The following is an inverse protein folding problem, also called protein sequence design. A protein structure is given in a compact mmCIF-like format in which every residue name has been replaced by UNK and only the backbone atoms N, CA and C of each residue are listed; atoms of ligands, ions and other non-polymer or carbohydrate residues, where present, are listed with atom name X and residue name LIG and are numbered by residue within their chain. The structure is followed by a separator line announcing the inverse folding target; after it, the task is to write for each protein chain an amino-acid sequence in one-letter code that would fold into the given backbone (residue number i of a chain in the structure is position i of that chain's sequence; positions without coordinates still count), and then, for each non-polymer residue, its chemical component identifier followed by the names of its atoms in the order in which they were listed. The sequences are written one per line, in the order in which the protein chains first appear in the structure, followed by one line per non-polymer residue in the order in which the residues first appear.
data_IF_136811227063
#
_entry.id   IF_136811227063
#
_cell.length_a   1.000
_cell.length_b   1.000
_cell.length_c   1.000
_cell.angle_alpha   90.00
_cell.angle_beta   90.00
_cell.angle_gamma   90.00
#
_symmetry.space_group_name_H-M   'P 1'
#
loop_
_entity.id
_entity.type
_entity.pdbx_description
1 polymer ?
#
# COMPACT_ATOMS: atom_id res chain seq x y z
N UNK A 1 10.08 -29.30 -6.47
CA UNK A 1 9.94 -28.61 -8.19
C UNK A 1 10.40 -27.39 -7.44
N UNK A 2 11.30 -26.82 -7.97
CA UNK A 2 11.72 -25.65 -7.87
C UNK A 2 11.21 -24.64 -8.39
N UNK A 3 10.31 -24.15 -8.64
CA UNK A 3 9.73 -22.93 -9.84
C UNK A 3 10.72 -21.76 -9.87
N UNK A 4 11.95 -21.74 -10.34
CA UNK A 4 12.47 -20.51 -10.32
C UNK A 4 12.30 -19.28 -10.53
N UNK A 5 12.09 -18.19 -9.63
CA UNK A 5 11.85 -17.14 -9.68
C UNK A 5 12.90 -16.45 -10.98
N UNK A 6 12.52 -16.52 -12.24
CA UNK A 6 12.89 -15.66 -13.54
C UNK A 6 12.91 -14.13 -13.09
N UNK A 7 13.61 -13.75 -11.87
CA UNK A 7 14.53 -12.72 -11.95
C UNK A 7 14.65 -12.36 -13.42
N UNK A 8 14.15 -12.13 -14.15
CA UNK A 8 14.46 -10.90 -15.41
C UNK A 8 15.27 -10.11 -14.60
N UNK A 9 16.54 -9.77 -14.94
CA UNK A 9 17.72 -9.08 -14.69
C UNK A 9 17.33 -8.42 -15.74
N UNK A 10 16.37 -7.16 -15.59
CA UNK A 10 16.17 -6.54 -17.19
C UNK A 10 17.33 -5.56 -16.58
N UNK A 11 18.60 -6.06 -17.11
CA UNK A 11 19.72 -5.17 -17.54
C UNK A 11 19.27 -3.83 -17.94
N UNK A 12 19.29 -2.54 -16.95
CA UNK A 12 18.60 -1.20 -17.58
C UNK A 12 19.03 -1.02 -19.05
N UNK A 13 19.92 -1.28 -19.75
CA UNK A 13 20.53 -1.17 -20.81
C UNK A 13 20.80 -1.16 -22.18
N UNK A 14 19.76 -2.09 -22.48
CA UNK A 14 19.91 -2.89 -24.23
C UNK A 14 17.86 -2.90 -24.23
N UNK A 15 17.85 -1.45 -24.79
CA UNK A 15 16.60 -1.15 -25.33
C UNK A 15 16.71 -2.14 -26.99
N UNK A 16 16.72 -3.27 -27.40
CA UNK A 16 16.92 -3.79 -28.32
C UNK A 16 16.29 -2.64 -29.66
N UNK A 17 15.02 -2.77 -29.46
CA UNK A 17 14.39 -1.98 -30.61
C UNK A 17 13.52 -0.78 -30.40
N UNK A 18 13.53 0.60 -30.30
CA UNK A 18 12.35 1.66 -30.32
C UNK A 18 11.83 1.66 -31.73
N UNK A 19 10.62 0.76 -31.95
CA UNK A 19 9.88 0.50 -33.35
C UNK A 19 9.52 2.01 -33.22
N UNK A 20 9.86 3.02 -33.83
CA UNK A 20 8.51 4.01 -33.86
C UNK A 20 7.68 3.53 -35.25
N UNK A 21 6.70 3.83 -35.68
CA UNK A 21 5.57 3.75 -36.97
C UNK A 21 5.58 4.77 -37.20
N UNK A 22 6.84 5.16 -38.15
CA UNK A 22 6.76 6.05 -39.16
C UNK A 22 5.46 5.16 -39.91
N UNK A 23 4.58 6.38 -40.46
CA UNK A 23 3.48 6.17 -41.17
C UNK A 23 4.38 5.78 -42.89
N UNK A 24 5.28 4.75 -43.22
CA UNK A 24 5.50 4.50 -44.44
C UNK A 24 4.50 3.93 -45.36
N UNK A 25 3.61 4.34 -46.39
CA UNK A 25 2.15 3.51 -46.54
C UNK A 25 2.44 2.00 -47.43
N UNK A 26 3.62 1.80 -47.46
CA UNK A 26 4.16 0.85 -48.86
C UNK A 26 4.17 -0.16 -48.28
N UNK A 27 4.49 -0.90 -46.72
CA UNK A 27 4.55 -2.30 -46.44
C UNK A 27 3.39 -2.14 -45.19
N UNK A 28 2.39 -2.93 -45.52
CA UNK A 28 1.65 -2.84 -44.70
C UNK A 28 1.47 -4.99 -44.28
N UNK A 29 2.34 -5.24 -43.49
CA UNK A 29 2.25 -6.03 -43.14
C UNK A 29 1.32 -5.74 -42.14
N UNK A 30 0.07 -6.48 -41.89
CA UNK A 30 -0.96 -6.45 -40.68
C UNK A 30 -0.09 -6.85 -39.65
N UNK A 31 0.23 -5.97 -38.94
CA UNK A 31 1.17 -6.23 -37.53
C UNK A 31 -0.37 -6.82 -36.55
N UNK A 32 0.07 -8.13 -36.16
CA UNK A 32 -0.73 -8.77 -35.02
C UNK A 32 -1.15 -8.06 -33.78
N UNK A 33 -2.25 -7.48 -33.61
CA UNK A 33 -2.57 -7.02 -31.89
C UNK A 33 -1.85 -7.58 -30.89
N UNK A 34 -0.84 -6.95 -30.69
CA UNK A 34 -0.21 -7.76 -29.76
C UNK A 34 -0.41 -7.46 -27.93
N UNK A 35 -0.63 -8.75 -26.82
CA UNK A 35 -0.70 -8.55 -25.74
C UNK A 35 0.52 -7.90 -24.34
N UNK A 36 0.65 -7.30 -24.08
CA UNK A 36 1.52 -7.06 -23.02
C UNK A 36 1.42 -8.01 -21.65
N UNK A 37 2.37 -8.99 -21.87
CA UNK A 37 2.65 -9.65 -21.00
C UNK A 37 2.67 -9.15 -19.29
N UNK A 38 2.60 -8.35 -19.25
CA UNK A 38 2.65 -7.76 -17.82
C UNK A 38 1.17 -8.39 -17.05
N UNK A 39 -0.21 -8.83 -17.58
CA UNK A 39 -0.94 -9.50 -16.74
C UNK A 39 -0.56 -10.58 -16.49
N UNK A 40 0.45 -11.18 -17.21
CA UNK A 40 0.51 -12.60 -16.48
C UNK A 40 1.95 -12.53 -15.31
N UNK A 41 2.40 -11.74 -14.89
CA UNK A 41 3.32 -11.17 -13.89
C UNK A 41 2.93 -10.60 -12.86
N UNK A 42 2.10 -9.38 -13.02
CA UNK A 42 1.29 -8.74 -12.08
C UNK A 42 0.13 -8.90 -12.45
N UNK A 43 -0.90 -9.41 -11.19
CA UNK A 43 -2.73 -10.34 -11.25
C UNK A 43 -3.27 -8.51 -11.82
N UNK A 44 -2.79 -7.32 -11.12
CA UNK A 44 -3.72 -6.09 -11.54
C UNK A 44 -3.24 -5.64 -12.80
N UNK A 45 -4.20 -6.07 -13.45
CA UNK A 45 -3.97 -5.73 -15.03
C UNK A 45 -2.85 -4.90 -15.39
N UNK A 46 -2.11 -4.85 -16.20
CA UNK A 46 -1.19 -3.51 -17.26
C UNK A 46 -2.27 -2.82 -17.86
N UNK A 47 -2.33 -1.36 -17.37
CA UNK A 47 -2.57 -0.33 -17.16
C UNK A 47 -3.00 0.17 -18.55
N UNK A 48 -2.36 -0.01 -19.32
CA UNK A 48 -2.61 0.27 -20.52
C UNK A 48 -3.24 -0.75 -21.99
N UNK A 49 -3.75 -2.35 -21.08
CA UNK A 49 -4.31 -3.38 -21.31
C UNK A 49 -5.93 -3.42 -21.41
N UNK A 50 -7.12 -2.23 -22.17
CA UNK A 50 -8.15 -1.96 -22.14
C UNK A 50 -8.39 -3.66 -23.20
N UNK A 51 -9.16 -4.67 -22.84
CA UNK A 51 -9.34 -5.76 -22.98
C UNK A 51 -9.94 -5.99 -24.29
N UNK A 52 -9.97 -4.87 -24.95
CA UNK A 52 -10.51 -4.54 -26.41
C UNK A 52 -10.37 -4.29 -27.56
N UNK A 53 -9.96 -4.33 -28.70
CA UNK A 53 -9.69 -4.02 -29.81
C UNK A 53 -9.32 -2.66 -30.11
N UNK A 54 -7.85 -2.18 -29.38
CA UNK A 54 -7.70 -1.07 -29.40
C UNK A 54 -6.35 -0.83 -30.71
N UNK A 55 -6.59 -0.99 -31.89
CA UNK A 55 -5.15 -0.12 -32.74
C UNK A 55 -5.13 0.97 -31.57
N UNK A 56 -3.63 0.35 -31.27
CA UNK A 56 -2.88 1.41 -30.23
C UNK A 56 -1.99 2.04 -31.30
N UNK A 57 -2.74 3.47 -31.15
CA UNK A 57 -2.19 4.63 -31.97
C UNK A 57 -1.16 5.05 -31.13
N UNK A 58 -0.99 5.13 -30.11
CA UNK A 58 -0.13 5.56 -28.98
C UNK A 58 1.50 5.16 -29.30
N UNK A 59 1.93 6.11 -29.73
CA UNK A 59 3.81 5.73 -30.17
C UNK A 59 4.94 5.42 -28.82
N UNK A 60 4.15 5.21 -27.98
CA UNK A 60 5.27 4.76 -26.76
C UNK A 60 5.55 3.69 -26.45
N UNK A 61 5.53 2.63 -26.62
CA UNK A 61 5.77 1.28 -26.41
C UNK A 61 7.26 0.93 -26.69
N UNK A 62 7.90 0.87 -25.96
CA UNK A 62 9.22 -0.18 -25.86
C UNK A 62 8.90 -1.50 -25.68
N UNK A 63 9.82 -2.19 -26.94
CA UNK A 63 9.64 -3.58 -27.06
C UNK A 63 10.85 -4.21 -26.27
N UNK A 64 10.27 -5.07 -25.07
CA UNK A 64 11.59 -5.80 -24.44
C UNK A 64 11.70 -7.19 -24.53
N UNK A 65 12.87 -7.54 -25.77
CA UNK A 65 13.11 -8.19 -25.72
C UNK A 65 13.84 -9.53 -24.64
N UNK A 66 13.61 -10.61 -24.43
CA UNK A 66 14.44 -11.44 -23.18
C UNK A 66 15.15 -12.35 -23.53
N UNK A 67 16.79 -11.75 -23.30
CA UNK A 67 17.81 -12.59 -23.78
C UNK A 67 18.13 -14.28 -24.20
N UNK A 68 17.24 -14.20 -23.09
CA UNK A 68 16.91 -15.97 -23.04
C UNK A 68 16.43 -16.41 -24.24
N UNK A 69 15.98 -16.15 -24.67
CA UNK A 69 15.13 -16.43 -26.30
C UNK A 69 13.65 -17.01 -25.82
N UNK A 70 12.87 -16.49 -24.88
CA UNK A 70 12.18 -16.80 -24.51
C UNK A 70 10.90 -16.42 -25.66
N UNK A 71 10.39 -17.46 -25.89
CA UNK A 71 9.42 -17.08 -27.22
C UNK A 71 8.47 -15.81 -26.98
N UNK A 72 8.02 -14.99 -27.27
CA UNK A 72 7.13 -14.21 -27.08
C UNK A 72 6.42 -13.59 -26.01
N UNK A 73 7.33 -13.35 -24.54
CA UNK A 73 7.30 -12.31 -24.18
C UNK A 73 7.43 -10.36 -24.26
N UNK A 74 6.63 -9.81 -24.20
CA UNK A 74 6.42 -8.22 -24.82
C UNK A 74 6.13 -7.75 -23.41
N UNK A 75 6.55 -6.90 -22.82
CA UNK A 75 5.80 -5.83 -21.78
C UNK A 75 6.15 -4.60 -22.36
N UNK A 76 5.05 -3.10 -21.81
CA UNK A 76 4.74 -2.01 -22.16
C UNK A 76 5.63 -1.52 -20.96
N UNK A 77 6.32 -0.20 -21.35
CA UNK A 77 7.15 0.71 -20.49
C UNK A 77 6.89 0.80 -19.26
N UNK A 78 5.13 1.31 -19.67
CA UNK A 78 4.32 1.42 -18.15
C UNK A 78 4.58 0.28 -16.55
N UNK A 79 4.85 -1.07 -17.12
CA UNK A 79 4.88 -2.11 -16.62
C UNK A 79 5.98 -2.59 -16.46
N UNK A 80 7.16 -2.20 -16.76
CA UNK A 80 9.03 -1.96 -17.08
C UNK A 80 9.11 -1.47 -15.51
N UNK A 81 8.76 -0.18 -15.68
CA UNK A 81 8.55 1.10 -14.50
C UNK A 81 8.03 0.76 -13.81
N UNK A 82 7.22 -0.08 -13.55
CA UNK A 82 6.49 -0.39 -12.34
C UNK A 82 7.48 -1.74 -12.00
N UNK A 83 7.46 -2.44 -12.56
CA UNK A 83 8.22 -3.37 -12.04
C UNK A 83 9.87 -3.09 -11.54
N UNK A 84 10.60 -2.10 -12.11
CA UNK A 84 11.84 -1.49 -11.62
C UNK A 84 11.46 -0.57 -10.11
N UNK A 85 10.51 0.07 -10.05
CA UNK A 85 9.80 0.14 -8.80
C UNK A 85 9.91 -0.48 -7.59
N UNK A 86 9.19 -1.84 -7.89
CA UNK A 86 9.02 -2.72 -7.29
C UNK A 86 10.11 -3.58 -6.45
N UNK A 87 11.38 -3.49 -7.75
CA UNK A 87 12.28 -4.27 -7.55
C UNK A 87 13.61 -3.71 -6.50
N UNK A 88 13.05 -2.33 -6.80
CA UNK A 88 14.22 -1.54 -5.85
C UNK A 88 13.80 -1.15 -4.66
N UNK A 89 12.43 -1.75 -3.91
CA UNK A 89 11.85 -1.66 -2.53
C UNK A 89 12.93 -3.04 -1.49
N UNK A 90 12.93 -2.34 -0.53
CA UNK A 90 14.02 -3.26 0.87
C UNK A 90 13.33 -3.97 1.00
N UNK A 91 14.32 -5.51 1.09
CA UNK A 91 14.01 -6.55 1.42
C UNK A 91 13.12 -6.21 2.92
N UNK A 92 13.77 -5.30 3.63
CA UNK A 92 12.91 -5.06 5.21
C UNK A 92 12.77 -3.63 5.20
N UNK A 93 11.78 -3.14 5.88
CA UNK A 93 11.31 -1.76 6.50
C UNK A 93 11.19 -1.58 8.41
N UNK A 94 11.84 -0.47 8.29
CA UNK A 94 10.88 -0.38 10.00
C UNK A 94 8.95 -0.10 9.72
N UNK A 95 8.40 -0.85 10.81
CA UNK A 95 7.51 -0.65 10.54
C UNK A 95 6.55 0.46 10.77
N UNK A 96 5.95 0.80 10.14
CA UNK A 96 5.53 2.13 10.20
C UNK A 96 4.61 2.69 11.29
N UNK A 97 3.94 1.81 11.68
CA UNK A 97 3.25 1.31 13.33
C UNK A 97 4.09 1.43 14.69
N UNK A 98 4.77 0.88 14.28
CA UNK A 98 5.88 0.70 15.40
C UNK A 98 7.24 0.11 15.43
N UNK A 99 7.77 1.52 15.90
CA UNK A 99 9.47 1.76 15.82
C UNK A 99 10.11 0.32 16.38
N UNK A 100 9.28 -0.46 16.90
CA UNK A 100 10.11 -1.78 17.35
C UNK A 100 9.78 -3.07 16.44
N UNK A 101 9.43 -2.86 16.06
CA UNK A 101 9.11 -3.90 14.75
C UNK A 101 9.27 -3.68 13.25
N UNK A 102 9.71 -4.66 12.67
CA UNK A 102 10.31 -4.69 11.32
C UNK A 102 9.19 -5.81 10.59
N UNK A 103 8.89 -4.86 9.27
CA UNK A 103 8.23 -5.64 7.64
C UNK A 103 9.42 -6.26 7.50
N UNK A 104 8.80 -7.55 7.10
CA UNK A 104 9.82 -8.61 6.04
C UNK A 104 8.89 -8.47 4.71
N UNK A 105 9.69 -8.12 3.26
CA UNK A 105 9.36 -8.57 1.80
C UNK A 105 9.03 -10.21 1.77
N UNK A 106 7.55 -10.24 1.63
CA UNK A 106 7.15 -11.85 1.33
C UNK A 106 6.31 -12.17 0.18
N UNK A 107 6.43 -13.09 -0.59
CA UNK A 107 5.87 -13.96 -1.42
C UNK A 107 4.86 -15.12 -0.74
N UNK A 108 3.89 -14.79 -0.09
CA UNK A 108 2.94 -15.92 0.26
C UNK A 108 2.50 -16.33 -0.88
N UNK A 109 1.74 -17.82 -0.88
CA UNK A 109 1.08 -18.32 -1.55
C UNK A 109 -0.90 -18.42 -0.74
N UNK A 110 -0.30 -17.90 0.19
CA UNK A 110 -1.71 -17.77 1.41
C UNK A 110 -2.47 -16.30 1.05
N UNK A 111 -3.88 -16.56 1.67
CA UNK A 111 -4.69 -15.35 1.04
C UNK A 111 -4.23 -14.60 2.71
N UNK A 112 -4.30 -13.06 2.41
CA UNK A 112 -3.85 -12.16 2.85
C UNK A 112 -4.48 -10.59 2.92
N UNK A 113 -4.26 -9.91 3.84
CA UNK A 113 -5.02 -8.33 3.90
C UNK A 113 -4.50 -7.36 4.29
N UNK A 114 -4.06 -6.47 3.00
CA UNK A 114 -3.37 -5.28 3.63
C UNK A 114 -3.98 -4.38 4.64
N UNK A 115 -3.46 -4.18 5.78
CA UNK A 115 -3.98 -3.59 6.83
C UNK A 115 -4.38 -2.26 6.44
N UNK A 116 -3.26 -1.77 6.18
CA UNK A 116 -3.54 -0.50 4.84
C UNK A 116 -5.20 0.46 5.07
N UNK A 117 -6.14 -0.63 4.72
CA UNK A 117 -7.17 -0.61 4.41
C UNK A 117 -8.22 0.10 5.91
N UNK A 118 -7.46 -0.12 6.82
CA UNK A 118 -7.84 0.18 7.95
C UNK A 118 -7.50 1.79 8.50
N UNK A 119 -6.59 2.01 7.93
CA UNK A 119 -5.97 3.61 7.95
C UNK A 119 -6.02 4.65 6.97
N UNK A 120 -5.58 4.49 5.66
CA UNK A 120 -5.52 4.99 4.77
C UNK A 120 -6.44 4.46 3.31
N UNK A 121 -6.88 3.47 3.37
CA UNK A 121 -7.48 2.71 2.41
C UNK A 121 -6.28 2.13 1.76
N UNK A 122 -6.11 0.74 1.32
CA UNK A 122 -5.58 -0.39 0.58
C UNK A 122 -5.21 0.66 -0.87
N UNK A 123 -3.94 1.07 -1.04
CA UNK A 123 -3.93 2.10 -2.67
C UNK A 123 -3.68 1.12 -3.81
N UNK A 124 -3.51 -0.16 -3.62
CA UNK A 124 -3.82 -1.81 -4.58
C UNK A 124 -4.66 -1.73 -5.10
N UNK A 125 -5.78 -0.87 -4.62
CA UNK A 125 -7.48 -1.06 -4.91
C UNK A 125 -7.76 -2.53 -4.43
N UNK A 126 -7.07 -3.28 -3.99
CA UNK A 126 -7.71 -4.66 -3.36
C UNK A 126 -8.69 -4.45 -2.81
N UNK A 127 -9.86 -4.97 -3.25
CA UNK A 127 -11.18 -4.65 -2.87
C UNK A 127 -10.98 -5.39 -0.90
N UNK A 128 -12.26 -5.10 -0.26
CA UNK A 128 -12.31 -6.13 1.17
C UNK A 128 -12.57 -7.81 1.19
N UNK A 129 -12.26 -7.92 -0.15
CA UNK A 129 -11.97 -9.64 -0.99
C UNK A 129 -11.30 -10.29 -1.39
N UNK A 130 -10.20 -10.88 -0.62
CA UNK A 130 -9.89 -11.67 -0.15
C UNK A 130 -9.19 -12.60 -1.53
N UNK A 131 -8.43 -11.91 -2.20
CA UNK A 131 -7.62 -12.95 -3.54
C UNK A 131 -6.02 -12.29 -3.50
N UNK A 132 -5.28 -12.54 -2.90
CA UNK A 132 -4.18 -12.16 -2.87
C UNK A 132 -2.67 -13.21 -2.76
N UNK A 133 -3.19 -14.22 -3.30
CA UNK A 133 -2.15 -15.54 -3.75
C UNK A 133 -1.12 -14.73 -4.77
N UNK A 134 0.22 -14.92 -4.41
CA UNK A 134 1.33 -14.37 -5.28
C UNK A 134 1.54 -12.68 -5.33
N UNK A 135 0.94 -11.96 -4.28
CA UNK A 135 0.98 -10.67 -4.65
C UNK A 135 2.36 -10.57 -3.49
N UNK A 136 2.92 -10.08 -3.42
CA UNK A 136 4.35 -9.31 -2.65
C UNK A 136 2.90 -8.53 -1.87
N UNK A 137 3.78 -9.06 -0.38
CA UNK A 137 3.49 -8.68 1.03
C UNK A 137 4.61 -8.05 2.24
N UNK A 138 4.41 -6.86 2.54
CA UNK A 138 5.27 -6.45 3.58
C UNK A 138 4.97 -6.99 5.18
N UNK A 139 5.24 -8.35 5.76
CA UNK A 139 4.71 -9.02 6.66
C UNK A 139 5.54 -8.80 8.03
N UNK A 140 4.39 -8.37 9.49
CA UNK A 140 4.67 -8.41 10.62
C UNK A 140 4.82 -9.64 10.91
N UNK A 141 6.21 -10.40 11.47
CA UNK A 141 5.84 -12.07 12.19
C UNK A 141 5.53 -11.53 13.66
N UNK A 142 5.63 -10.46 14.47
CA UNK A 142 5.32 -9.94 15.59
C UNK A 142 3.42 -9.93 15.87
N UNK A 143 2.87 -9.25 14.81
CA UNK A 143 1.93 -8.35 15.59
C UNK A 143 0.42 -8.36 14.14
N UNK A 144 1.37 -9.80 13.09
CA UNK A 144 0.82 -10.01 12.28
C UNK A 144 -0.11 -8.89 10.75
N UNK A 145 1.03 -7.90 11.23
CA UNK A 145 0.74 -6.33 9.89
C UNK A 145 1.11 -6.64 8.96
N UNK A 146 -0.02 -6.63 7.83
CA UNK A 146 0.42 -6.82 6.40
C UNK A 146 0.61 -5.64 5.58
N UNK A 147 1.02 -4.99 4.48
CA UNK A 147 1.50 -3.96 3.75
C UNK A 147 1.27 -4.46 2.43
N UNK A 148 0.89 -4.18 1.44
CA UNK A 148 1.49 -4.45 -0.02
C UNK A 148 1.82 -3.43 -0.53
N UNK A 149 3.07 -3.59 -1.30
CA UNK A 149 4.15 -2.91 -1.89
C UNK A 149 3.67 -1.48 -2.35
N UNK A 150 2.21 -1.18 -2.86
CA UNK A 150 2.14 -0.05 -3.36
C UNK A 150 2.08 1.08 -1.74
N UNK A 151 1.11 0.31 -0.84
CA UNK A 151 1.49 1.15 0.46
C UNK A 151 2.23 1.10 1.36
N UNK A 152 3.66 0.24 0.85
CA UNK A 152 5.26 0.78 1.12
C UNK A 152 5.57 1.85 0.63
N UNK A 153 5.65 1.90 -0.95
CA UNK A 153 5.62 3.12 -1.88
C UNK A 153 5.65 4.09 -0.90
N UNK A 154 4.21 4.36 -1.03
CA UNK A 154 3.50 5.25 -0.16
C UNK A 154 4.29 5.52 1.20
N UNK A 155 4.16 4.93 2.18
CA UNK A 155 4.85 5.51 3.36
C UNK A 155 6.08 5.46 3.18
N UNK A 156 7.01 5.24 2.33
CA UNK A 156 8.43 5.74 2.05
C UNK A 156 9.04 6.71 1.50
N UNK A 157 7.78 7.08 0.51
CA UNK A 157 7.82 8.58 0.28
C UNK A 157 7.25 9.44 1.19
N UNK A 158 6.30 9.50 1.84
CA UNK A 158 5.83 9.78 3.10
C UNK A 158 5.85 9.76 4.25
N UNK A 159 7.26 10.01 4.47
CA UNK A 159 7.49 9.54 5.95
C UNK A 159 6.94 10.11 7.18
N UNK A 160 6.23 12.24 6.45
CA UNK A 160 5.39 12.06 7.70
C UNK A 160 3.74 12.21 7.85
N UNK A 161 3.60 10.52 7.36
CA UNK A 161 2.19 9.96 7.47
C UNK A 161 2.50 9.25 8.39
N UNK A 162 3.45 8.79 8.97
CA UNK A 162 3.65 8.05 10.34
C UNK A 162 3.32 8.99 11.51
N UNK A 163 3.31 10.39 11.50
CA UNK A 163 2.81 11.38 12.63
C UNK A 163 1.48 11.54 12.68
N UNK A 164 0.41 11.18 10.94
CA UNK A 164 -0.84 10.61 11.95
C UNK A 164 -1.31 9.80 12.99
N UNK A 165 -0.64 8.97 13.19
CA UNK A 165 -0.95 8.10 14.41
C UNK A 165 -0.65 8.75 15.97
N UNK A 166 -0.62 10.24 16.02
CA UNK A 166 -0.13 10.73 17.19
C UNK A 166 -1.01 11.97 17.44
N UNK A 167 -2.21 11.24 18.07
CA UNK A 167 -2.79 11.79 18.79
C UNK A 167 -2.51 13.42 20.23
N UNK A 168 -3.22 14.22 20.57
CA UNK A 168 -3.15 14.49 21.92
C UNK A 168 -4.32 14.42 22.26
N UNK A 169 -4.92 14.05 23.51
CA UNK A 169 -5.92 13.76 23.95
C UNK A 169 -6.08 15.10 25.03
N UNK A 170 -7.18 15.89 25.77
CA UNK A 170 -7.60 16.69 26.83
C UNK A 170 -7.89 15.88 27.89
N UNK A 171 -7.97 14.60 27.89
CA UNK A 171 -7.90 13.60 29.35
C UNK A 171 -6.19 13.52 29.55
N UNK A 172 -5.50 13.42 28.71
CA UNK A 172 -4.02 12.86 28.45
C UNK A 172 -3.15 14.11 28.59
N UNK A 173 -1.97 14.69 29.12
CA UNK A 173 -1.13 15.51 28.43
C UNK A 173 0.05 15.05 27.42
N UNK A 174 0.37 14.18 27.03
CA UNK A 174 1.25 13.49 26.30
C UNK A 174 0.62 12.92 24.83
N UNK A 175 1.33 13.00 23.89
CA UNK A 175 0.95 12.50 22.25
C UNK A 175 0.69 10.98 23.14
N UNK A 176 -0.56 10.32 22.42
CA UNK A 176 -0.81 8.79 22.63
C UNK A 176 -0.54 8.30 20.92
N UNK A 177 -0.38 7.41 20.98
CA UNK A 177 0.42 6.88 19.98
C UNK A 177 -0.99 5.24 19.29
N UNK A 178 -1.13 4.90 18.16
CA UNK A 178 -2.17 3.90 18.15
C UNK A 178 -1.14 2.78 18.29
N UNK A 179 -1.55 1.77 19.14
CA UNK A 179 -0.63 0.30 19.59
C UNK A 179 -1.59 -0.90 19.26
N UNK A 180 -1.13 -2.22 19.03
CA UNK A 180 -1.58 -3.33 18.79
C UNK A 180 -1.48 -4.05 19.59
N UNK A 181 -1.21 -3.99 20.83
CA UNK A 181 -1.15 -5.65 21.69
C UNK A 181 -2.19 -5.39 21.76
N UNK A 182 -3.27 -6.47 22.16
CA UNK A 182 -5.05 -6.79 22.60
C UNK A 182 -4.21 -8.06 23.84
N UNK A 183 -3.92 -7.37 24.74
CA UNK A 183 -3.50 -8.30 26.08
C UNK A 183 -4.22 -8.15 26.92
N UNK A 184 -5.63 -8.00 26.35
CA UNK A 184 -6.79 -7.51 27.44
C UNK A 184 -6.50 -6.37 28.47
N UNK A 185 -6.06 -5.15 27.84
CA UNK A 185 -5.45 -3.82 28.14
C UNK A 185 -7.63 -3.30 28.76
N UNK A 186 -7.48 -2.15 29.46
CA UNK A 186 -8.54 -1.58 29.92
C UNK A 186 -8.64 0.25 29.78
N UNK A 187 -9.35 0.54 29.00
CA UNK A 187 -9.43 2.24 28.57
C UNK A 187 -9.36 3.11 30.06
N UNK A 188 -8.31 3.89 30.29
CA UNK A 188 -8.33 4.61 30.95
C UNK A 188 -9.55 6.17 30.84
N UNK A 189 -9.97 6.37 30.09
CA UNK A 189 -10.67 7.21 29.77
C UNK A 189 -12.43 6.47 30.82
N UNK A 190 -12.11 5.72 31.13
CA UNK A 190 -13.75 5.20 32.39
C UNK A 190 -13.46 6.17 33.17
N UNK A 191 -11.69 6.01 34.31
CA UNK A 191 -11.41 6.98 35.25
C UNK A 191 -11.64 8.89 35.06
N UNK A 192 -11.62 9.04 33.48
CA UNK A 192 -11.39 10.30 33.66
C UNK A 192 -13.35 11.00 32.85
N UNK A 193 -13.91 10.22 32.46
CA UNK A 193 -14.94 10.91 31.77
C UNK A 193 -16.35 10.41 32.56
N UNK A 194 -17.21 11.38 32.65
CA UNK A 194 -18.57 11.51 33.30
C UNK A 194 -18.88 10.34 33.11
N UNK A 195 -19.18 9.24 33.04
CA UNK A 195 -20.18 8.02 32.39
C UNK A 195 -19.15 6.68 32.01
N UNK A 196 -17.67 6.45 32.24
CA UNK A 196 -16.83 5.55 32.03
C UNK A 196 -16.36 5.64 30.37
N UNK A 197 -15.96 4.38 29.84
CA UNK A 197 -15.70 4.24 28.73
C UNK A 197 -16.77 4.04 27.52
N UNK A 198 -16.33 5.40 26.88
CA UNK A 198 -17.46 5.29 25.29
C UNK A 198 -17.66 4.20 24.33
N UNK A 199 -16.54 2.95 24.74
CA UNK A 199 -16.73 1.76 24.39
C UNK A 199 -17.48 0.88 25.54
N UNK A 200 -18.02 1.01 26.51
CA UNK A 200 -17.97 0.56 27.49
C UNK A 200 -17.56 -0.59 27.94
N UNK A 201 -16.29 -0.53 28.04
CA UNK A 201 -15.34 -1.60 28.89
C UNK A 201 -15.25 -0.97 30.36
N UNK A 202 -15.46 -1.76 30.94
CA UNK A 202 -15.43 -1.55 32.74
C UNK A 202 -14.22 -2.34 33.04
N UNK A 203 -13.25 -2.89 32.24
CA UNK A 203 -12.41 -3.32 33.19
C UNK A 203 -11.29 -4.19 32.38
N UNK A 204 -10.54 -4.90 32.77
CA UNK A 204 -9.30 -5.70 31.81
C UNK A 204 -10.06 -7.11 31.21
N UNK A 205 -9.13 -7.08 30.29
CA UNK A 205 -9.86 -8.16 29.34
C UNK A 205 -11.11 -8.34 28.65
N UNK A 206 -11.67 -7.13 28.59
CA UNK A 206 -12.87 -7.09 28.13
C UNK A 206 -12.70 -6.08 26.44
N UNK A 207 -11.75 -6.03 26.01
CA UNK A 207 -10.53 -4.87 24.86
C UNK A 207 -10.47 -5.70 23.50
N UNK A 208 -10.73 -7.42 23.46
CA UNK A 208 -10.23 -7.54 22.69
C UNK A 208 -10.47 -7.65 21.00
N UNK A 209 -9.74 -7.46 20.17
CA UNK A 209 -10.05 -6.85 18.96
C UNK A 209 -10.60 -4.82 19.00
N UNK A 210 -10.11 -3.95 20.15
CA UNK A 210 -10.55 -2.49 20.32
C UNK A 210 -9.16 -2.00 19.90
N UNK A 211 -9.36 -1.21 18.91
CA UNK A 211 -8.09 0.02 18.50
C UNK A 211 -7.67 0.75 20.08
N UNK A 212 -6.62 0.71 20.30
CA UNK A 212 -5.76 0.79 21.46
C UNK A 212 -4.65 1.83 21.10
N UNK A 213 -5.36 2.72 21.99
CA UNK A 213 -4.52 4.47 21.19
C UNK A 213 -3.52 4.50 23.08
N UNK A 214 -2.05 4.22 22.70
CA UNK A 214 -1.13 3.91 24.31
C UNK A 214 -0.60 5.35 24.13
N UNK A 215 -0.35 5.76 25.23
CA UNK A 215 0.84 7.02 25.88
C UNK A 215 1.48 5.52 26.34
N UNK A 216 3.09 5.75 26.00
CA UNK A 216 4.03 4.90 26.53
C UNK A 216 4.18 5.33 27.54
N UNK A 217 4.30 6.60 28.04
CA UNK A 217 5.60 7.06 28.82
C UNK A 217 4.29 6.68 30.36
N UNK A 218 3.25 7.09 30.08
CA UNK A 218 2.26 7.38 31.00
C UNK A 218 1.20 5.87 31.54
N UNK A 219 2.13 4.52 30.56
CA UNK A 219 0.98 3.60 30.71
C UNK A 219 -0.95 3.67 30.69
N UNK A 220 -0.51 5.26 29.66
CA UNK A 220 -2.22 5.76 29.42
C UNK A 220 -2.70 4.91 28.22
N UNK A 221 -3.73 3.93 28.37
CA UNK A 221 -4.76 3.46 27.41
C UNK A 221 -6.40 4.49 27.39
N UNK A 222 -6.31 4.59 25.60
CA UNK A 222 -7.43 4.87 25.48
C UNK A 222 -8.11 4.06 23.92
N UNK A 223 -9.58 3.68 24.06
CA UNK A 223 -10.44 3.45 22.95
C UNK A 223 -10.58 4.68 22.05
N UNK A 224 -10.59 4.28 20.73
CA UNK A 224 -10.63 4.96 19.60
C UNK A 224 -11.89 5.84 19.95
N UNK A 225 -13.11 5.37 20.71
CA UNK A 225 -14.67 5.92 21.09
C UNK A 225 -13.87 7.17 21.91
N UNK A 226 -13.26 6.86 22.86
CA UNK A 226 -12.39 7.61 24.30
C UNK A 226 -11.47 8.90 23.97
N UNK A 227 -10.87 8.23 22.36
CA UNK A 227 -9.95 9.24 22.26
C UNK A 227 -10.66 10.14 21.56
N UNK A 228 -11.52 9.83 20.68
CA UNK A 228 -11.97 10.99 19.54
C UNK A 228 -13.16 11.85 20.32
N UNK A 229 -13.50 11.58 21.43
CA UNK A 229 -14.32 12.04 22.22
C UNK A 229 -13.66 13.42 23.02
N UNK A 230 -12.22 12.80 23.05
CA UNK A 230 -11.32 13.72 24.07
C UNK A 230 -10.24 14.77 23.03
N UNK A 231 -9.91 14.03 21.65
CA UNK A 231 -9.35 14.87 20.81
C UNK A 231 -9.40 16.98 21.42
N UNK A 232 -8.26 17.17 21.67
CA UNK A 232 -8.03 18.62 21.93
C UNK A 232 -8.33 18.82 20.27
N UNK A 233 -9.50 19.80 20.03
CA UNK A 233 -9.75 20.31 18.65
C UNK A 233 -8.57 20.67 17.84
N UNK A 234 -7.99 19.79 16.95
CA UNK A 234 -6.46 20.10 16.50
C UNK A 234 -6.60 21.19 15.91
N UNK A 235 -5.58 21.64 16.81
CA UNK A 235 -4.95 23.19 16.68
C UNK A 235 -5.32 23.37 15.28
N UNK A 236 -5.91 24.75 14.77
CA UNK A 236 -6.82 25.02 13.27
C UNK A 236 -5.52 25.00 12.50
N UNK A 237 -4.61 25.32 12.43
CA UNK A 237 -3.25 24.96 11.88
C UNK A 237 -3.07 23.83 10.80
N UNK A 238 -3.63 22.58 11.57
CA UNK A 238 -3.69 21.59 11.04
C UNK A 238 -5.11 21.04 11.12
N UNK A 239 -6.36 20.68 11.13
CA UNK A 239 -7.11 20.37 10.46
C UNK A 239 -6.35 18.37 10.06
N UNK A 240 -7.12 17.42 10.57
CA UNK A 240 -6.89 16.26 9.66
C UNK A 240 -7.60 16.48 8.25
N UNK A 241 -6.84 16.19 7.05
CA UNK A 241 -7.39 16.44 6.06
C UNK A 241 -9.01 15.55 5.93
N UNK A 242 -9.58 16.32 5.71
CA UNK A 242 -10.82 16.17 5.98
C UNK A 242 -11.44 14.98 4.75
N UNK A 243 -12.08 13.99 4.81
CA UNK A 243 -12.53 12.90 4.08
C UNK A 243 -12.33 13.23 2.11
N UNK A 244 -12.55 14.75 2.05
CA UNK A 244 -12.81 15.31 0.79
C UNK A 244 -10.78 15.87 0.44
N UNK A 245 -10.62 16.42 1.11
CA UNK A 245 -9.14 16.44 1.73
C UNK A 245 -7.97 15.42 1.02
N UNK A 246 -8.65 14.15 1.49
CA UNK A 246 -7.99 13.29 1.31
C UNK A 246 -8.18 12.55 -0.24
N UNK A 247 -9.71 12.94 -0.65
CA UNK A 247 -10.13 12.23 -1.61
C UNK A 247 -9.34 13.66 -2.61
N UNK A 248 -8.91 14.81 -2.56
CA UNK A 248 -8.92 15.44 -3.14
C UNK A 248 -7.26 15.00 -3.69
N UNK A 249 -6.39 14.56 -2.66
CA UNK A 249 -5.07 14.18 -2.29
C UNK A 249 -4.74 13.25 -3.40
N UNK A 250 -5.76 12.14 -3.19
CA UNK A 250 -5.44 10.57 -3.81
C UNK A 250 -5.89 10.69 -5.18
N UNK A 251 -6.89 12.08 -5.57
CA UNK A 251 -7.24 11.93 -7.01
C UNK A 251 -5.93 13.05 -7.66
N UNK A 252 -5.63 13.68 -7.31
CA UNK A 252 -4.00 14.51 -7.53
C UNK A 252 -3.02 13.85 -7.74
N UNK A 253 -2.58 12.95 -6.83
CA UNK A 253 -1.66 11.07 -6.99
C UNK A 253 -2.09 10.74 -8.38
N UNK A 254 -3.59 10.16 -8.40
CA UNK A 254 -4.16 9.76 -9.54
C UNK A 254 -3.75 10.26 -11.13
N UNK A 255 -3.83 11.72 -11.03
CA UNK A 255 -4.00 12.66 -11.78
C UNK A 255 -2.32 12.59 -12.88
N UNK A 256 -1.47 12.66 -11.79
CA UNK A 256 0.01 12.93 -11.70
C UNK A 256 0.60 11.22 -12.24
N UNK A 257 0.10 10.04 -11.95
CA UNK A 257 0.43 8.92 -12.21
C UNK A 257 -0.17 8.58 -13.89
N UNK A 258 -1.00 9.63 -13.88
CA UNK A 258 -1.84 9.20 -15.46
C UNK A 258 -1.37 9.88 -16.70
N UNK A 259 -0.08 10.91 -16.44
CA UNK A 259 0.09 11.22 -17.68
C UNK A 259 1.71 11.03 -17.88
#
# INVERSE_FOLDING_TARGET
MEKALILLKIHPHRVVEQIQSQDDDKNKEVFKPWVCSGQKLNPNQCKNSSQFDLKITNPQVTKYICEQKCPNFMICSSCVNEMQEVAMLPEQIDHPLHTKHTLYRSYNQEDWICDAKDYLGCLSNMSAQIESKGIERYNCSKCDFDLCSKCIFFYLENPQMTYLYQVNSNIHEHVMTRWFDDNGWCCDGSKKNKGGCLSGVTGFGQTTNFNRWRCVKCDFDLCEKCLFATIIDACPSQTPPSKQQYQSLLESIQKNNSK
#
